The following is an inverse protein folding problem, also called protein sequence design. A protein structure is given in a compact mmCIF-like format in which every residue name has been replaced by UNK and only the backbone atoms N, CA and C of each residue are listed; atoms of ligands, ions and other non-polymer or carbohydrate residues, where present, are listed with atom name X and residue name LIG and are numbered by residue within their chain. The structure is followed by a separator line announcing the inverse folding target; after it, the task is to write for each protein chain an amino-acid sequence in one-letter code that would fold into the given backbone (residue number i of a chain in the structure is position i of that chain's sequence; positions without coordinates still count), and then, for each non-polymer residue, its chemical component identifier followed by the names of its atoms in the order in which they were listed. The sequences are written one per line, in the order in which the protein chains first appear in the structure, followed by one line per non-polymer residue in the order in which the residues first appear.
data_IF_723902563358
#
_entry.id   IF_723902563358
#
_cell.length_a   1.000
_cell.length_b   1.000
_cell.length_c   1.000
_cell.angle_alpha   90.00
_cell.angle_beta   90.00
_cell.angle_gamma   90.00
#
_symmetry.space_group_name_H-M   'P 1'
#
loop_
_entity.id
_entity.type
_entity.pdbx_description
1 polymer ?
#
# COMPACT_ATOMS: atom_id res chain seq x y z
N UNK A 1 -4.66 2.15 -12.99
CA UNK A 1 -5.53 2.30 -11.72
C UNK A 1 -5.01 1.10 -10.86
N UNK A 2 -4.61 1.88 -9.66
CA UNK A 2 -3.81 0.91 -8.33
C UNK A 2 -4.82 1.64 -6.93
N UNK A 3 -5.70 0.75 -6.54
CA UNK A 3 -7.10 0.92 -5.57
C UNK A 3 -5.80 -0.20 -4.43
N UNK A 4 -5.55 0.46 -3.25
CA UNK A 4 -5.51 -0.13 -1.66
C UNK A 4 -6.93 0.04 -0.96
N UNK A 5 -7.31 -1.12 -0.83
CA UNK A 5 -8.74 -0.94 0.32
C UNK A 5 -8.46 -1.79 1.35
N UNK A 6 -8.83 -0.71 2.85
CA UNK A 6 -7.99 -0.94 4.27
C UNK A 6 -7.32 -2.02 4.46
N UNK A 7 -5.89 -1.05 3.37
CA UNK A 7 -4.34 -2.19 3.63
C UNK A 7 -4.33 -1.99 5.11
N UNK A 8 -3.77 -3.18 5.62
CA UNK A 8 -2.79 -3.43 7.25
C UNK A 8 -1.74 -4.45 6.61
N UNK A 9 -0.29 -3.89 7.25
CA UNK A 9 0.46 -4.58 7.68
C UNK A 9 1.45 -4.31 8.50
N UNK A 10 1.45 -5.69 9.21
CA UNK A 10 2.53 -6.06 10.80
C UNK A 10 3.94 -6.87 10.23
N UNK A 11 4.78 -6.15 11.04
CA UNK A 11 5.61 -7.22 11.50
C UNK A 11 6.39 -7.32 12.67
N UNK A 12 6.55 -8.45 12.97
CA UNK A 12 6.90 -8.65 14.48
C UNK A 12 5.73 -8.02 15.39
N UNK A 13 4.79 -7.84 15.22
CA UNK A 13 4.14 -7.30 16.28
C UNK A 13 4.04 -5.85 16.12
N UNK A 14 4.29 -4.80 15.25
CA UNK A 14 5.22 -3.42 14.74
C UNK A 14 3.80 -3.64 13.58
N UNK A 15 2.70 -2.28 13.76
CA UNK A 15 2.03 -1.76 12.91
C UNK A 15 2.91 -1.41 11.74
N UNK A 16 3.04 -1.13 10.56
CA UNK A 16 3.83 -0.53 9.17
C UNK A 16 2.26 -0.03 8.63
N UNK A 17 1.21 -0.67 8.02
CA UNK A 17 0.31 0.25 7.70
C UNK A 17 -0.98 -0.72 8.51
N UNK A 18 -2.02 0.80 8.52
CA UNK A 18 -2.69 0.62 9.79
C UNK A 18 -4.42 1.24 9.02
N UNK A 19 -5.20 0.30 8.04
CA UNK A 19 -5.70 0.79 7.43
C UNK A 19 -5.98 1.98 6.48
N UNK A 20 -5.10 1.57 5.59
CA UNK A 20 -4.67 2.22 4.48
C UNK A 20 -5.88 2.42 3.34
N UNK A 21 -6.35 3.67 2.81
CA UNK A 21 -7.34 3.89 1.56
C UNK A 21 -6.12 4.63 0.71
N UNK A 22 -5.98 4.08 -0.78
CA UNK A 22 -5.25 5.10 -1.59
C UNK A 22 -6.12 4.40 -2.64
N UNK A 23 -6.55 5.46 -3.87
CA UNK A 23 -6.55 5.39 -5.17
C UNK A 23 -5.56 5.99 -6.05
N UNK A 24 -5.27 5.42 -6.79
CA UNK A 24 -4.13 5.95 -8.28
C UNK A 24 -4.69 5.72 -9.34
N UNK A 25 -4.82 7.05 -9.69
CA UNK A 25 -5.25 7.07 -11.34
C UNK A 25 -4.10 6.70 -12.57
N UNK A 26 -4.79 6.34 -13.82
CA UNK A 26 -4.02 5.71 -14.21
C UNK A 26 -3.51 6.92 -15.07
N UNK A 27 -2.32 7.06 -15.49
CA UNK A 27 -1.71 8.21 -16.37
C UNK A 27 -1.00 9.47 -15.58
N UNK A 28 -1.34 9.27 -14.14
CA UNK A 28 -1.20 10.64 -13.02
C UNK A 28 0.65 9.96 -12.85
N UNK A 29 1.09 11.08 -12.32
CA UNK A 29 2.34 10.66 -11.23
C UNK A 29 1.79 11.15 -10.23
N UNK A 30 2.18 10.11 -9.40
CA UNK A 30 1.83 10.07 -7.55
C UNK A 30 3.24 10.14 -7.62
N UNK A 31 3.44 11.32 -5.77
CA UNK A 31 4.37 10.80 -5.14
C UNK A 31 4.08 10.55 -4.05
N UNK A 32 4.69 9.69 -3.13
CA UNK A 32 4.60 8.95 -1.48
C UNK A 32 5.42 9.66 -1.09
N UNK A 33 5.35 10.99 -0.27
CA UNK A 33 6.14 11.41 1.04
C UNK A 33 5.74 11.18 2.14
N UNK A 34 6.66 10.95 2.94
CA UNK A 34 6.87 11.02 4.47
C UNK A 34 8.57 10.64 5.02
N UNK A 35 8.08 10.61 6.82
CA UNK A 35 9.59 9.91 7.41
C UNK A 35 9.60 9.24 6.88
N UNK A 36 11.14 8.69 7.17
CA UNK A 36 11.81 7.37 7.44
C UNK A 36 11.22 6.50 8.29
N UNK A 37 10.78 5.36 7.84
CA UNK A 37 10.39 4.10 8.49
C UNK A 37 8.70 4.30 8.72
N UNK A 38 8.60 5.72 7.61
CA UNK A 38 6.79 5.67 7.53
C UNK A 38 5.86 4.93 6.50
N UNK A 39 6.44 3.46 6.30
CA UNK A 39 5.65 2.56 5.56
C UNK A 39 5.97 2.77 4.05
N UNK A 40 6.77 3.72 3.57
CA UNK A 40 6.37 3.96 1.78
C UNK A 40 6.93 2.77 1.32
N UNK A 41 8.17 2.16 1.46
CA UNK A 41 8.64 1.67 0.99
C UNK A 41 7.66 -0.33 0.97
N UNK A 42 7.13 0.00 2.12
CA UNK A 42 6.34 -1.34 2.43
C UNK A 42 4.97 -1.17 1.34
N UNK A 43 4.37 -0.05 1.55
CA UNK A 43 3.33 0.50 0.79
C UNK A 43 3.31 0.13 -0.91
N UNK A 44 4.72 0.33 -1.65
CA UNK A 44 4.92 0.28 -2.79
C UNK A 44 5.12 -0.96 -3.07
N UNK A 45 5.78 -1.90 -1.94
CA UNK A 45 6.04 -3.55 -2.20
C UNK A 45 4.40 -4.05 -2.18
N UNK A 46 3.66 -3.75 -1.57
CA UNK A 46 1.96 -3.77 -1.85
C UNK A 46 1.87 -3.88 -3.30
N UNK A 47 1.96 -2.82 -3.74
CA UNK A 47 1.51 -2.35 -4.87
C UNK A 47 2.10 -3.04 -6.40
N UNK A 48 2.85 -3.81 -6.11
CA UNK A 48 3.77 -4.62 -6.99
C UNK A 48 3.59 -6.10 -6.50
N UNK A 49 3.35 -6.48 -5.66
CA UNK A 49 2.67 -8.12 -5.18
C UNK A 49 4.06 -8.63 -5.00
N UNK A 50 4.87 -7.81 -4.71
CA UNK A 50 5.96 -8.76 -3.51
C UNK A 50 6.02 -9.16 -2.28
N UNK A 51 4.76 -8.32 -1.62
CA UNK A 51 4.31 -8.93 -0.01
C UNK A 51 2.71 -8.59 -0.44
N UNK A 52 2.01 -9.22 0.19
CA UNK A 52 0.97 -9.25 0.65
C UNK A 52 0.20 -8.66 2.08
N UNK A 53 -0.73 -8.16 1.76
CA UNK A 53 -1.36 -7.24 3.06
C UNK A 53 -1.47 -8.61 4.34
N UNK A 54 -1.60 -7.87 5.58
CA UNK A 54 -2.14 -8.51 6.42
C UNK A 54 -4.14 -8.92 6.49
N UNK A 55 -4.31 -7.53 6.08
CA UNK A 55 -6.35 -7.94 5.73
C UNK A 55 -6.02 -6.46 4.61
N UNK A 56 -7.44 -6.50 4.40
CA UNK A 56 -7.55 -5.71 2.99
C UNK A 56 -7.20 -6.36 1.82
N UNK A 57 -6.82 -5.40 0.16
CA UNK A 57 -6.48 -6.00 -0.76
C UNK A 57 -5.89 -4.53 -1.61
N UNK A 58 -5.08 -5.50 -2.23
CA UNK A 58 -4.86 -4.05 -3.56
C UNK A 58 -5.31 -4.97 -5.02
N UNK A 59 -5.73 -3.92 -5.45
CA UNK A 59 -6.17 -4.10 -6.67
C UNK A 59 -5.30 -3.50 -8.04
N UNK A 60 -5.10 -4.14 -9.14
CA UNK A 60 -4.24 -3.54 -9.84
C UNK A 60 -5.39 -3.85 -11.04
N UNK A 61 -6.07 -2.50 -11.79
CA UNK A 61 -7.05 -2.72 -12.84
C UNK A 61 -7.97 -3.09 -12.71
N UNK A 62 -8.53 -3.07 -11.03
CA UNK A 62 -9.74 -3.38 -10.93
C UNK A 62 -9.87 -5.00 -10.39
N UNK A 63 -8.30 -6.03 -10.53
CA UNK A 63 -8.32 -7.36 -10.12
C UNK A 63 -7.05 -7.54 -9.07
#
# INVERSE_FOLDING_TARGET
MIDLVNVHKSFKGQKVLDGLNLWIEAGEITVIIGQSGGGKSVLLKHMIGLIKPDQGEVLVEGV
#
